data_IF_651893873468
#
_entry.id   IF_651893873468
#
_cell.length_a   1.000
_cell.length_b   1.000
_cell.length_c   1.000
_cell.angle_alpha   90.00
_cell.angle_beta   90.00
_cell.angle_gamma   90.00
#
_symmetry.space_group_name_H-M   'P 1'
#
loop_
_entity.id
_entity.type
_entity.pdbx_description
1 polymer ?
#
# COMPACT_ATOMS: atom_id res chain seq x y z
N UNK A 1 -3.62 17.69 3.87
CA UNK A 1 -3.78 16.28 3.04
C UNK A 1 -2.74 16.04 3.29
N UNK A 2 -2.57 14.68 2.95
CA UNK A 2 -1.06 13.91 3.53
C UNK A 2 0.00 13.61 2.33
N UNK A 3 1.34 13.79 2.69
CA UNK A 3 2.42 13.92 2.07
C UNK A 3 2.74 12.25 1.64
N UNK A 4 3.08 12.38 0.41
CA UNK A 4 3.88 10.98 0.01
C UNK A 4 4.57 10.20 0.78
N UNK A 5 5.44 11.29 1.71
CA UNK A 5 6.44 10.47 2.98
C UNK A 5 4.89 9.48 4.29
N UNK A 6 4.39 10.27 4.69
CA UNK A 6 2.98 9.91 5.34
C UNK A 6 1.61 8.69 4.78
N UNK A 7 2.33 9.20 3.20
CA UNK A 7 1.26 7.80 2.79
C UNK A 7 2.09 6.67 2.94
N UNK A 8 3.75 6.67 2.42
CA UNK A 8 4.91 5.71 2.56
C UNK A 8 4.50 5.05 3.89
N UNK A 9 4.40 5.67 5.01
CA UNK A 9 4.78 5.56 6.57
C UNK A 9 3.61 4.69 6.84
N UNK A 10 2.17 5.27 6.21
CA UNK A 10 0.73 4.48 6.64
C UNK A 10 1.28 3.12 5.60
N UNK A 11 1.89 2.99 4.62
CA UNK A 11 1.03 1.49 3.36
C UNK A 11 2.19 0.66 4.27
N UNK A 12 3.66 1.03 5.03
CA UNK A 12 4.62 0.36 5.40
C UNK A 12 4.06 -0.37 6.63
N UNK A 13 3.34 0.49 7.67
CA UNK A 13 2.28 -0.13 8.59
C UNK A 13 1.57 -0.78 8.71
N UNK A 14 1.04 -0.73 7.80
CA UNK A 14 -0.18 -1.52 7.27
C UNK A 14 -0.03 -3.08 6.52
N UNK A 15 1.33 -3.14 5.83
CA UNK A 15 1.32 -4.11 5.35
C UNK A 15 2.94 -4.87 6.41
N UNK A 16 3.40 -4.39 7.48
CA UNK A 16 4.03 -4.91 8.40
C UNK A 16 2.52 -5.63 9.61
N UNK A 17 1.51 -5.39 9.76
CA UNK A 17 0.52 -5.61 10.55
C UNK A 17 -0.82 -6.90 9.81
N UNK A 18 -0.30 -6.95 8.41
CA UNK A 18 -1.15 -7.67 7.73
C UNK A 18 0.31 -8.80 7.86
N UNK A 19 1.16 -9.05 8.14
CA UNK A 19 2.22 -9.99 8.36
C UNK A 19 2.47 -10.21 10.17
N UNK A 20 1.27 -9.68 11.03
CA UNK A 20 1.74 -9.66 11.66
C UNK A 20 2.56 -9.41 12.95
N UNK A 21 3.60 -8.86 12.29
CA UNK A 21 4.79 -8.19 13.12
C UNK A 21 4.64 -7.21 13.71
N UNK A 22 5.92 -7.02 14.74
CA UNK A 22 5.66 -5.70 15.65
C UNK A 22 6.63 -4.82 14.85
N UNK A 23 6.79 -3.47 15.27
CA UNK A 23 7.89 -2.94 14.69
C UNK A 23 9.51 -2.74 15.15
N UNK A 24 9.53 -3.48 16.77
CA UNK A 24 10.88 -4.34 16.98
C UNK A 24 11.14 -5.64 16.11
N UNK A 25 10.14 -6.38 15.60
CA UNK A 25 10.82 -7.42 14.75
C UNK A 25 10.71 -6.97 13.50
N UNK A 26 10.09 -6.29 13.03
CA UNK A 26 10.51 -5.69 11.75
C UNK A 26 11.51 -5.10 11.74
N UNK A 27 12.17 -4.20 12.52
CA UNK A 27 13.07 -3.50 12.91
C UNK A 27 14.36 -4.24 13.02
N UNK A 28 14.36 -5.33 13.57
CA UNK A 28 15.08 -6.34 13.49
C UNK A 28 15.78 -6.94 12.35
N UNK A 29 14.24 -7.43 11.52
CA UNK A 29 14.66 -8.16 10.28
C UNK A 29 15.39 -7.35 9.18
N UNK A 30 14.97 -5.78 8.99
CA UNK A 30 16.07 -5.23 8.47
C UNK A 30 17.15 -4.51 8.89
N UNK A 31 17.42 -5.41 9.87
CA UNK A 31 18.45 -4.45 10.90
C UNK A 31 18.79 -3.11 10.82
N UNK A 32 17.61 -1.96 11.41
CA UNK A 32 17.78 -0.86 11.38
C UNK A 32 16.65 -0.54 13.51
N UNK A 33 17.84 0.63 13.76
CA UNK A 33 16.53 1.22 15.21
C UNK A 33 14.87 0.91 14.48
N UNK A 34 14.56 0.45 16.07
CA UNK A 34 13.22 0.34 15.93
C UNK A 34 12.53 1.87 15.96
N UNK A 35 13.44 2.68 16.44
CA UNK A 35 12.51 4.28 16.65
C UNK A 35 12.98 4.55 15.42
N UNK A 36 13.81 4.34 14.47
CA UNK A 36 14.05 4.88 12.82
C UNK A 36 12.53 3.94 12.31
N UNK A 37 12.54 2.75 12.16
CA UNK A 37 11.40 2.34 11.76
C UNK A 37 9.73 3.05 12.09
N UNK A 38 10.05 3.08 13.78
CA UNK A 38 8.52 3.93 14.18
C UNK A 38 8.35 5.07 13.61
N UNK A 39 9.69 6.51 13.36
CA UNK A 39 9.12 7.43 12.40
C UNK A 39 9.13 7.24 10.99
N UNK A 40 9.85 6.41 10.52
CA UNK A 40 9.17 5.87 9.03
C UNK A 40 7.86 5.80 8.93
N UNK A 41 7.01 4.84 9.94
CA UNK A 41 5.88 4.49 9.67
C UNK A 41 4.72 5.95 9.94
N UNK A 42 4.83 6.69 10.56
CA UNK A 42 4.22 8.08 11.41
C UNK A 42 4.94 9.40 10.07
N UNK A 43 5.25 8.69 9.42
CA UNK A 43 6.02 9.70 8.29
C UNK A 43 6.83 10.83 8.48
N UNK A 44 7.92 10.76 9.83
CA UNK A 44 8.84 11.63 10.42
C UNK A 44 10.48 11.38 9.54
N UNK A 45 10.33 10.84 9.48
CA UNK A 45 11.53 10.46 8.33
C UNK A 45 11.32 9.89 6.87
N UNK A 46 12.18 9.58 5.59
CA UNK A 46 12.14 9.12 4.21
C UNK A 46 13.26 7.90 5.04
N UNK A 47 12.99 6.18 4.28
CA UNK A 47 13.79 5.61 4.36
C UNK A 47 14.25 5.72 3.35
N UNK A 48 15.71 4.83 3.43
CA UNK A 48 16.67 5.38 1.78
C UNK A 48 16.07 4.06 0.94
N UNK A 49 16.48 4.41 -0.40
CA UNK A 49 16.11 2.90 -1.21
C UNK A 49 16.10 1.77 -0.48
N UNK A 50 17.24 1.32 -0.20
CA UNK A 50 18.42 0.28 0.33
C UNK A 50 17.00 -0.07 1.41
N UNK A 51 16.73 0.80 1.89
CA UNK A 51 15.96 0.54 3.35
C UNK A 51 14.26 0.09 3.32
N UNK A 52 13.97 0.60 1.99
CA UNK A 52 12.90 -0.23 1.32
C UNK A 52 12.80 -1.14 0.54
N UNK A 53 13.96 -1.51 0.39
CA UNK A 53 14.25 -2.73 -0.50
C UNK A 53 13.76 -3.97 0.32
N UNK A 54 14.94 -3.88 1.47
CA UNK A 54 14.76 -4.41 3.02
C UNK A 54 13.58 -4.76 3.28
N UNK A 55 12.47 -3.47 3.79
CA UNK A 55 11.23 -3.72 3.62
C UNK A 55 10.19 -4.72 3.10
N UNK A 56 10.41 -3.81 1.83
CA UNK A 56 9.59 -4.90 0.94
C UNK A 56 10.50 -6.52 1.09
N UNK A 57 11.04 -6.92 1.08
CA UNK A 57 11.64 -8.43 0.77
C UNK A 57 10.86 -8.79 2.70
N UNK A 58 11.76 -8.30 3.71
CA UNK A 58 10.88 -8.56 4.84
C UNK A 58 9.33 -8.58 5.07
N UNK A 59 8.50 -7.82 4.32
CA UNK A 59 7.36 -7.90 4.58
C UNK A 59 7.00 -8.76 2.76
N UNK A 60 7.56 -9.31 2.18
CA UNK A 60 7.07 -10.37 1.41
C UNK A 60 6.24 -9.75 0.61
N UNK A 61 6.81 -8.89 -0.29
CA UNK A 61 6.13 -7.87 -1.73
C UNK A 61 6.69 -7.36 -2.80
N UNK A 62 6.13 -6.78 -3.63
CA UNK A 62 6.81 -6.03 -4.20
C UNK A 62 6.86 -4.81 -3.72
N UNK A 63 8.31 -3.85 -4.24
CA UNK A 63 8.61 -2.62 -4.06
C UNK A 63 7.20 -1.73 -4.19
N UNK A 64 7.00 -1.85 -5.46
CA UNK A 64 5.78 -0.72 -6.01
C UNK A 64 4.59 -0.74 -5.12
N UNK A 65 4.30 -2.31 -4.06
CA UNK A 65 2.89 -2.43 -3.40
C UNK A 65 2.99 -1.04 -2.06
N UNK A 66 4.37 -0.83 -1.79
CA UNK A 66 4.72 0.31 -0.66
C UNK A 66 3.90 1.36 -0.94
N UNK A 67 3.84 1.61 -2.46
CA UNK A 67 3.38 3.18 -3.12
C UNK A 67 1.63 3.03 -3.47
N UNK A 68 1.30 1.75 -3.08
CA UNK A 68 0.02 2.05 -3.45
C UNK A 68 -1.11 2.44 -2.53
N UNK A 69 -1.74 3.69 -2.30
CA UNK A 69 -1.90 4.06 -1.79
C UNK A 69 -3.52 3.95 -1.54
N UNK A 70 -4.14 2.96 -1.54
CA UNK A 70 -5.54 2.89 -2.07
C UNK A 70 -6.36 3.55 -1.03
N UNK A 71 -6.25 3.43 0.28
CA UNK A 71 -6.84 3.88 1.47
C UNK A 71 -6.88 5.69 1.57
N UNK A 72 -6.18 6.58 0.35
CA UNK A 72 -5.90 7.75 0.57
C UNK A 72 -6.16 8.38 -0.92
N UNK A 73 -6.77 7.36 -1.70
CA UNK A 73 -7.21 7.39 -3.15
C UNK A 73 -8.12 8.25 -3.06
N UNK A 74 -8.50 9.36 -3.84
CA UNK A 74 -9.44 10.39 -3.89
C UNK A 74 -11.04 9.84 -4.49
N UNK A 75 -11.92 9.98 -4.29
CA UNK A 75 -13.18 8.91 -4.83
C UNK A 75 -12.72 9.78 -7.00
N UNK A 76 -12.75 10.90 -7.09
CA UNK A 76 -12.21 11.47 -8.39
C UNK A 76 -11.02 10.20 -8.96
N UNK A 77 -10.18 9.68 -8.37
CA UNK A 77 -8.74 9.42 -8.67
C UNK A 77 -9.54 7.68 -8.58
N UNK A 78 -9.98 7.55 -7.67
CA UNK A 78 -10.64 5.82 -8.03
C UNK A 78 -11.64 5.88 -9.07
N UNK A 79 -12.37 6.52 -9.83
CA UNK A 79 -12.88 6.64 -10.56
C UNK A 79 -12.56 6.67 -12.03
N UNK A 80 -11.07 7.04 -11.81
CA UNK A 80 -10.50 7.65 -12.96
C UNK A 80 -9.86 6.05 -13.10
N UNK A 81 -9.25 5.01 -11.76
CA UNK A 81 -8.67 4.55 -12.36
C UNK A 81 -9.41 3.18 -12.70
N UNK A 82 -10.90 3.47 -12.05
CA UNK A 82 -11.63 2.06 -12.86
C UNK A 82 -12.10 2.30 -14.24
N UNK A 83 -12.47 3.67 -14.40
CA UNK A 83 -12.24 3.69 -15.71
C UNK A 83 -11.50 3.17 -16.91
N UNK A 84 -10.37 3.77 -16.30
CA UNK A 84 -9.04 3.15 -17.30
C UNK A 84 -8.89 1.73 -17.39
N UNK A 85 -9.10 0.63 -16.24
CA UNK A 85 -8.96 -0.65 -15.82
C UNK A 85 -10.39 -0.79 -17.25
N UNK A 86 -11.52 -0.44 -16.87
CA UNK A 86 -12.82 -0.57 -17.61
C UNK A 86 -13.05 -0.66 -19.20
N UNK A 87 -12.05 0.18 -19.82
CA UNK A 87 -11.52 0.61 -20.96
C UNK A 87 -10.42 -0.66 -21.93
N UNK A 88 -9.92 -1.82 -21.04
CA UNK A 88 -9.16 -2.48 -21.55
C UNK A 88 -9.92 -3.95 -20.95
N UNK A 89 -11.07 -3.61 -20.81
CA UNK A 89 -11.17 -5.02 -20.20
C UNK A 89 -12.60 -5.66 -21.19
N UNK A 90 -13.06 -6.77 -22.01
CA UNK A 90 -13.72 -8.01 -22.63
C UNK A 90 -15.04 -7.61 -22.29
N UNK A 91 -16.24 -8.04 -23.16
CA UNK A 91 -17.62 -7.88 -22.83
C UNK A 91 -17.44 -9.00 -22.00
N UNK A 92 -17.23 -10.21 -21.91
CA UNK A 92 -17.31 -11.01 -20.98
C UNK A 92 -16.77 -10.77 -19.44
N UNK A 93 -15.59 -9.82 -19.60
CA UNK A 93 -14.94 -9.48 -18.13
C UNK A 93 -15.85 -8.22 -17.34
N UNK A 94 -16.36 -7.34 -18.49
CA UNK A 94 -17.20 -6.25 -17.49
C UNK A 94 -18.71 -6.74 -17.31
N UNK A 95 -19.31 -7.51 -17.71
CA UNK A 95 -20.71 -8.78 -17.36
C UNK A 95 -20.10 -9.21 -15.81
N UNK A 96 -19.10 -9.94 -16.10
CA UNK A 96 -18.20 -10.41 -14.45
C UNK A 96 -18.46 -9.03 -13.52
N UNK A 97 -17.85 -8.15 -14.06
CA UNK A 97 -17.43 -6.66 -13.05
C UNK A 97 -18.87 -6.28 -12.44
N UNK A 98 -19.83 -5.69 -13.19
CA UNK A 98 -21.48 -5.65 -13.57
C UNK A 98 -22.08 -6.62 -12.46
N UNK A 99 -21.91 -7.69 -12.28
CA UNK A 99 -22.57 -8.27 -11.35
C UNK A 99 -21.93 -8.66 -9.94
N UNK A 100 -20.77 -8.15 -10.03
CA UNK A 100 -19.87 -8.33 -8.74
C UNK A 100 -20.50 -6.48 -7.53
N UNK A 101 -20.55 -5.71 -8.62
CA UNK A 101 -20.63 -4.05 -8.47
C UNK A 101 -22.23 -4.50 -7.47
N UNK A 102 -23.13 -4.86 -8.63
CA UNK A 102 -24.66 -5.02 -8.08
C UNK A 102 -24.63 -5.62 -7.01
N UNK A 103 -24.01 -6.70 -7.02
CA UNK A 103 -23.97 -7.50 -5.42
C UNK A 103 -23.22 -6.89 -4.16
N UNK A 104 -22.82 -5.76 -4.55
CA UNK A 104 -22.23 -5.25 -3.42
C UNK A 104 -23.03 -3.22 -2.84
N UNK A 105 -23.60 -2.89 -3.73
CA UNK A 105 -24.62 -2.08 -3.95
C UNK A 105 -25.69 -2.31 -3.70
N UNK A 106 -26.32 -3.38 -3.91
CA UNK A 106 -27.80 -3.71 -3.70
C UNK A 106 -27.88 -3.99 -2.60
#
# INVERSE_FOLDING_TARGET
>A
MKTTKELLGARIKELRKAKRLSQEQLSEKINIDPKHLSRIEVGKSYPSLDTLEKIAMALDVEIKELFEFIHHTTTKELNKNINKLLKKTDDEGLRLILKIVRAIVC
#
